data_IF_829493683241
#
_entry.id   IF_829493683241
#
_cell.length_a   1.000
_cell.length_b   1.000
_cell.length_c   1.000
_cell.angle_alpha   90.00
_cell.angle_beta   90.00
_cell.angle_gamma   90.00
#
_symmetry.space_group_name_H-M   'P 1'
#
loop_
_entity.id
_entity.type
_entity.pdbx_description
1 polymer ?
#
# COMPACT_ATOMS: atom_id res chain seq x y z
N UNK A 1 -14.49 -57.50 -23.92
CA UNK A 1 -12.87 -56.07 -24.09
C UNK A 1 -13.33 -55.04 -23.85
N UNK A 2 -14.32 -54.79 -24.07
CA UNK A 2 -14.62 -53.16 -23.59
C UNK A 2 -14.69 -52.94 -22.53
N UNK A 3 -15.92 -53.39 -21.47
CA UNK A 3 -16.57 -53.86 -20.70
C UNK A 3 -15.29 -54.12 -19.38
N UNK A 4 -14.47 -54.54 -19.79
CA UNK A 4 -13.17 -54.69 -18.52
C UNK A 4 -12.49 -54.10 -18.55
N UNK A 5 -12.00 -52.74 -19.78
CA UNK A 5 -11.32 -52.02 -19.86
C UNK A 5 -12.02 -50.38 -19.06
N UNK A 6 -13.45 -50.77 -18.70
CA UNK A 6 -14.34 -49.53 -18.23
C UNK A 6 -14.54 -49.76 -16.80
N UNK A 7 -14.07 -51.14 -16.12
CA UNK A 7 -13.72 -51.23 -14.76
C UNK A 7 -12.31 -51.17 -14.14
N UNK A 8 -11.45 -50.76 -15.27
CA UNK A 8 -10.11 -50.58 -14.85
C UNK A 8 -10.20 -48.96 -14.84
N UNK A 9 -10.98 -48.66 -15.62
CA UNK A 9 -10.56 -47.06 -15.54
C UNK A 9 -11.18 -46.55 -14.43
N UNK A 10 -12.77 -46.96 -13.88
CA UNK A 10 -13.41 -46.54 -13.00
C UNK A 10 -12.32 -47.15 -11.33
N UNK A 11 -11.58 -48.11 -11.58
CA UNK A 11 -10.80 -48.79 -10.71
C UNK A 11 -9.41 -47.50 -9.88
N UNK A 12 -8.56 -46.99 -11.36
CA UNK A 12 -7.53 -46.07 -11.06
C UNK A 12 -8.34 -44.35 -10.47
N UNK A 13 -9.43 -44.15 -10.25
CA UNK A 13 -10.14 -43.26 -9.84
C UNK A 13 -10.11 -43.09 -8.29
N UNK A 14 -10.04 -44.07 -7.69
CA UNK A 14 -10.73 -44.29 -6.28
C UNK A 14 -9.32 -44.32 -5.60
N UNK A 15 -7.66 -43.86 -6.27
CA UNK A 15 -6.45 -44.39 -5.29
C UNK A 15 -6.60 -42.72 -4.97
N UNK A 16 -7.49 -41.67 -5.27
CA UNK A 16 -7.28 -40.28 -4.56
C UNK A 16 -7.81 -39.95 -3.53
N UNK A 17 -7.93 -40.88 -2.58
CA UNK A 17 -8.31 -40.75 -1.00
C UNK A 17 -7.21 -40.23 -0.50
N UNK A 18 -6.51 -39.24 -1.07
CA UNK A 18 -5.65 -38.79 0.23
C UNK A 18 -5.98 -38.13 1.99
N UNK A 19 -5.88 -39.46 2.99
CA UNK A 19 -6.21 -39.25 4.20
C UNK A 19 -5.09 -37.70 4.36
N UNK A 20 -6.12 -36.76 4.61
CA UNK A 20 -5.02 -35.40 4.84
C UNK A 20 -5.46 -35.44 6.15
N UNK A 21 -4.27 -36.25 7.07
CA UNK A 21 -4.02 -36.06 8.81
C UNK A 21 -3.98 -34.34 8.86
N UNK A 22 -5.45 -33.67 9.34
CA UNK A 22 -5.31 -32.55 10.11
C UNK A 22 -4.39 -32.83 10.99
N UNK A 23 -3.33 -32.30 11.10
CA UNK A 23 -2.34 -31.80 11.91
C UNK A 23 -3.08 -30.85 12.75
N UNK A 24 -3.28 -30.74 14.19
CA UNK A 24 -3.99 -29.69 14.49
C UNK A 24 -3.15 -28.31 14.83
N UNK A 25 -3.45 -27.38 14.85
CA UNK A 25 -3.35 -26.79 14.51
C UNK A 25 -3.06 -25.99 16.36
N UNK A 26 -1.73 -26.37 16.41
CA UNK A 26 -1.26 -25.91 18.19
C UNK A 26 -0.82 -24.29 18.04
N UNK A 27 -1.89 -23.48 18.89
CA UNK A 27 -1.17 -22.21 18.49
C UNK A 27 0.04 -21.73 19.35
N UNK A 28 1.29 -22.94 19.07
CA UNK A 28 3.00 -22.29 18.99
C UNK A 28 3.24 -22.32 18.11
N UNK A 29 3.35 -21.28 17.68
CA UNK A 29 4.28 -20.87 16.72
C UNK A 29 4.06 -21.30 14.91
N UNK A 30 3.09 -20.48 14.44
CA UNK A 30 3.21 -20.80 13.09
C UNK A 30 4.44 -20.13 12.12
N UNK A 31 5.37 -21.07 11.69
CA UNK A 31 6.81 -21.13 11.41
C UNK A 31 6.31 -20.68 9.93
N UNK A 32 7.22 -19.12 9.58
CA UNK A 32 6.98 -18.72 7.96
C UNK A 32 6.77 -19.49 7.06
N UNK A 33 6.32 -19.50 6.09
CA UNK A 33 5.75 -20.68 4.68
C UNK A 33 6.79 -20.44 3.97
N UNK A 34 7.69 -19.11 4.21
CA UNK A 34 8.30 -19.23 3.17
C UNK A 34 9.80 -19.50 3.52
N UNK A 35 10.39 -19.82 4.66
CA UNK A 35 11.82 -19.82 5.64
C UNK A 35 11.64 -21.23 5.97
N UNK A 36 10.50 -21.99 6.57
CA UNK A 36 10.12 -23.33 6.94
C UNK A 36 11.61 -23.27 8.34
N UNK A 37 11.86 -22.29 9.24
CA UNK A 37 12.11 -22.22 10.14
C UNK A 37 10.93 -21.40 11.14
N UNK A 38 11.19 -22.14 12.54
CA UNK A 38 10.44 -22.09 13.43
C UNK A 38 10.95 -20.04 14.29
N UNK A 39 10.72 -19.22 13.27
CA UNK A 39 10.58 -17.96 13.54
C UNK A 39 9.10 -17.45 13.87
N UNK A 40 8.57 -16.62 14.46
CA UNK A 40 7.40 -15.56 14.92
C UNK A 40 7.02 -15.13 13.65
N UNK A 41 7.02 -16.16 12.63
CA UNK A 41 6.05 -15.27 11.22
C UNK A 41 4.54 -14.84 11.16
N UNK A 42 5.13 -13.85 10.53
CA UNK A 42 3.39 -12.69 10.67
C UNK A 42 2.63 -13.40 10.67
N UNK A 43 1.78 -13.16 11.35
CA UNK A 43 0.38 -14.30 11.48
C UNK A 43 -0.35 -13.54 10.05
N UNK A 44 -1.67 -14.05 9.94
CA UNK A 44 -2.75 -13.36 9.08
C UNK A 44 -3.35 -12.12 10.07
N UNK A 45 -3.67 -13.08 11.99
CA UNK A 45 -4.06 -11.82 12.69
C UNK A 45 -3.20 -10.89 12.86
N UNK A 46 -1.78 -11.12 12.49
CA UNK A 46 -1.18 -9.86 13.17
C UNK A 46 -1.06 -8.84 11.54
N UNK A 47 -1.72 -9.00 10.71
CA UNK A 47 -1.50 -8.22 9.09
C UNK A 47 -2.99 -7.80 9.57
N UNK A 48 -4.00 -8.57 9.73
CA UNK A 48 -5.10 -7.62 10.90
C UNK A 48 -5.43 -6.83 11.73
N UNK A 49 -4.25 -6.73 12.54
CA UNK A 49 -3.99 -6.08 13.73
C UNK A 49 -3.21 -4.70 12.99
N UNK A 50 -2.01 -4.78 12.11
CA UNK A 50 -1.53 -3.56 11.03
C UNK A 50 -2.35 -2.86 10.53
N UNK A 51 -3.32 -3.63 10.06
CA UNK A 51 -4.75 -3.15 9.39
C UNK A 51 -5.70 -2.35 9.87
N UNK A 52 -5.55 -2.65 11.10
CA UNK A 52 -6.54 -2.08 12.24
C UNK A 52 -5.87 -0.96 13.07
N UNK A 53 -6.68 0.59 12.97
CA UNK A 53 -6.17 1.81 13.26
C UNK A 53 -6.13 2.06 14.72
N UNK A 54 -6.61 0.97 14.95
CA UNK A 54 -6.62 0.91 16.85
C UNK A 54 -5.94 0.25 17.66
N UNK A 55 -5.11 -0.78 16.79
CA UNK A 55 -3.82 -1.64 17.00
C UNK A 55 -2.70 -1.21 16.92
N UNK A 56 -2.28 0.60 16.82
CA UNK A 56 -1.17 0.48 16.23
C UNK A 56 -0.10 0.41 15.49
N UNK A 57 -0.32 -0.78 14.52
CA UNK A 57 0.22 -1.52 13.02
C UNK A 57 -0.51 -0.42 11.75
N UNK A 58 -0.90 0.81 12.00
CA UNK A 58 -1.69 1.02 10.64
C UNK A 58 -0.37 2.26 10.24
N UNK A 59 -0.61 2.97 9.27
CA UNK A 59 -0.44 4.25 8.91
C UNK A 59 -0.58 5.08 9.93
N UNK A 60 0.89 5.62 10.19
CA UNK A 60 0.53 7.26 11.43
C UNK A 60 -0.16 7.95 10.83
N UNK A 61 -0.82 7.92 9.88
CA UNK A 61 -1.90 9.19 9.27
C UNK A 61 -3.02 8.48 8.88
N UNK A 62 -4.12 9.42 8.45
CA UNK A 62 -5.68 9.32 8.22
C UNK A 62 -5.51 8.40 6.53
N UNK A 63 -6.04 7.24 6.77
CA UNK A 63 -5.61 6.86 5.49
C UNK A 63 -7.10 7.84 4.23
N UNK A 64 -7.70 8.69 4.69
CA UNK A 64 -8.52 8.86 3.58
C UNK A 64 -7.84 10.21 3.54
N UNK A 65 -8.03 10.84 4.36
CA UNK A 65 -7.21 12.53 3.93
C UNK A 65 -5.82 11.89 3.11
N UNK A 66 -5.10 10.88 3.31
CA UNK A 66 -4.22 10.72 2.38
C UNK A 66 -4.37 10.66 0.88
N UNK A 67 -5.86 9.44 0.67
CA UNK A 67 -6.08 9.63 -0.50
C UNK A 67 -6.32 10.42 -1.42
N UNK A 68 -6.99 11.13 -0.44
CA UNK A 68 -7.66 12.31 -0.84
C UNK A 68 -6.78 13.31 -1.35
N UNK A 69 -5.23 13.40 -0.75
CA UNK A 69 -4.32 14.19 -1.16
C UNK A 69 -3.40 13.88 -2.17
N UNK A 70 -3.76 12.07 -2.40
CA UNK A 70 -2.85 11.69 -3.23
C UNK A 70 -3.88 12.37 -4.62
N UNK A 71 -5.08 11.95 -4.59
CA UNK A 71 -5.64 12.39 -5.92
C UNK A 71 -5.50 13.80 -6.24
N UNK A 72 -5.37 15.05 -5.30
CA UNK A 72 -5.19 16.36 -5.66
C UNK A 72 -3.94 16.37 -6.03
N UNK A 73 -3.08 15.74 -5.70
CA UNK A 73 -1.94 16.29 -5.68
C UNK A 73 -1.69 14.62 -7.45
N UNK A 74 -1.72 13.95 -7.72
CA UNK A 74 -1.81 13.28 -9.33
C UNK A 74 -2.37 14.12 -10.20
N UNK A 75 -2.94 15.25 -9.88
CA UNK A 75 -3.21 16.57 -11.11
C UNK A 75 -2.21 17.37 -11.61
N UNK A 76 -0.74 17.04 -11.08
CA UNK A 76 0.75 17.64 -11.24
C UNK A 76 1.56 16.12 -10.95
N UNK A 77 3.03 16.38 -11.77
CA UNK A 77 3.86 15.30 -11.94
C UNK A 77 4.03 14.93 -10.38
N UNK A 78 4.32 14.07 -9.95
CA UNK A 78 4.37 13.50 -8.77
C UNK A 78 6.17 13.57 -8.42
N UNK A 79 7.10 13.80 -7.69
CA UNK A 79 8.01 13.86 -7.15
C UNK A 79 8.72 12.76 -5.98
N UNK A 80 8.37 12.95 -5.39
CA UNK A 80 8.41 11.72 -4.20
C UNK A 80 7.08 11.35 -2.68
N UNK A 81 6.73 10.44 -2.89
CA UNK A 81 5.79 9.82 -1.64
C UNK A 81 6.58 9.09 -0.46
N UNK A 82 6.32 9.97 0.84
CA UNK A 82 6.96 9.57 1.83
C UNK A 82 5.04 8.97 2.83
N UNK A 83 4.91 7.67 2.59
CA UNK A 83 3.87 7.50 3.49
C UNK A 83 3.55 6.81 4.91
N UNK A 84 5.38 6.59 5.07
CA UNK A 84 5.32 6.74 6.34
C UNK A 84 5.76 8.23 7.43
N UNK A 85 5.88 9.45 6.94
CA UNK A 85 6.11 10.64 7.04
C UNK A 85 5.12 11.70 6.78
N UNK A 86 3.85 10.69 5.88
CA UNK A 86 2.72 11.07 5.95
C UNK A 86 2.80 12.75 4.39
N UNK A 87 3.65 12.39 3.62
CA UNK A 87 4.44 13.59 2.90
C UNK A 87 3.98 13.36 1.30
N UNK A 88 3.95 14.16 0.59
CA UNK A 88 3.71 13.93 -1.07
C UNK A 88 4.42 15.20 -1.66
N UNK A 89 5.38 15.05 -2.20
CA UNK A 89 5.82 16.12 -2.77
C UNK A 89 5.52 16.02 -4.65
N UNK A 90 5.35 17.48 -4.94
CA UNK A 90 4.98 17.21 -6.35
C UNK A 90 6.38 18.03 -7.09
N UNK A 91 6.34 17.63 -8.78
CA UNK A 91 7.23 18.13 -9.31
C UNK A 91 7.49 19.45 -9.57
N UNK A 92 8.21 20.54 -10.28
CA UNK A 92 7.50 21.89 -10.29
C UNK A 92 6.88 21.55 -11.86
N UNK A 93 5.80 22.21 -11.61
CA UNK A 93 5.18 22.58 -12.92
C UNK A 93 4.34 23.60 -13.53
N UNK A 94 4.46 23.90 -14.58
CA UNK A 94 3.98 25.19 -14.80
C UNK A 94 2.67 25.38 -15.66
N UNK A 95 1.75 26.06 -15.38
CA UNK A 95 0.43 26.39 -15.97
C UNK A 95 0.60 26.70 -17.63
N UNK A 96 -0.35 25.99 -18.47
CA UNK A 96 0.02 26.86 -19.84
C UNK A 96 -0.65 28.02 -20.06
N UNK A 97 -1.21 28.61 -19.21
CA UNK A 97 -1.69 30.28 -19.03
C UNK A 97 -0.49 30.77 -18.72
N UNK A 98 0.32 30.40 -17.61
CA UNK A 98 1.85 30.81 -16.81
C UNK A 98 2.77 30.68 -17.14
N UNK A 99 3.23 30.41 -18.66
CA UNK A 99 4.71 29.45 -18.60
C UNK A 99 5.57 30.02 -17.96
N UNK A 100 5.87 31.43 -17.34
CA UNK A 100 6.81 32.23 -16.56
C UNK A 100 6.41 31.95 -15.07
N UNK A 101 6.16 31.06 -14.66
CA UNK A 101 5.98 30.91 -13.33
C UNK A 101 5.38 29.39 -13.31
N UNK A 102 6.25 28.67 -12.20
CA UNK A 102 5.92 27.29 -11.89
C UNK A 102 5.86 27.00 -10.22
N UNK A 103 5.10 26.00 -9.99
CA UNK A 103 4.70 25.96 -8.90
C UNK A 103 5.27 24.44 -8.54
N UNK A 104 5.33 24.53 -7.09
CA UNK A 104 5.50 22.72 -6.76
C UNK A 104 5.17 22.98 -5.30
N UNK A 105 4.35 21.58 -5.14
CA UNK A 105 3.40 21.79 -4.13
C UNK A 105 4.01 20.24 -3.16
N UNK A 106 3.79 20.48 -1.89
CA UNK A 106 4.01 19.46 -0.70
C UNK A 106 2.81 19.14 0.30
N UNK A 107 2.46 18.19 0.38
CA UNK A 107 0.93 17.80 1.31
C UNK A 107 1.85 17.12 2.33
N UNK A 108 1.33 17.28 3.44
CA UNK A 108 1.63 16.76 5.04
C UNK A 108 0.36 16.39 5.20
N UNK A 109 0.43 15.21 5.54
CA UNK A 109 -0.99 14.53 6.52
C UNK A 109 -0.42 14.13 8.14
N UNK A 110 -0.94 15.09 8.94
CA UNK A 110 -0.66 15.10 10.21
C UNK A 110 -1.04 13.72 11.37
N UNK A 111 -1.93 13.71 11.26
CA UNK A 111 -2.41 13.12 12.40
C UNK A 111 -3.27 12.18 11.41
N UNK A 112 -3.73 10.97 12.50
CA UNK A 112 -4.91 9.87 12.21
C UNK A 112 -6.50 10.25 12.02
N UNK A 113 -6.77 11.50 13.17
CA UNK A 113 -7.95 12.11 13.30
C UNK A 113 -8.45 12.43 11.40
N UNK A 114 -9.41 12.43 11.37
CA UNK A 114 -10.60 13.18 10.18
C UNK A 114 -10.48 14.28 10.74
N UNK A 115 -9.60 15.35 10.35
CA UNK A 115 -9.76 17.07 11.13
C UNK A 115 -9.36 17.62 9.57
N UNK A 116 -9.60 18.90 9.42
CA UNK A 116 -9.38 20.22 8.35
C UNK A 116 -8.22 20.28 8.80
N UNK A 117 -7.29 20.50 9.72
CA UNK A 117 -6.09 20.76 10.16
C UNK A 117 -5.30 19.96 10.63
N UNK A 118 -5.49 18.55 10.24
CA UNK A 118 -4.60 17.51 9.93
C UNK A 118 -4.21 17.41 8.96
N UNK A 119 -4.20 18.02 7.30
CA UNK A 119 -3.82 18.52 6.79
C UNK A 119 -2.92 19.45 6.00
N UNK A 120 -1.80 19.55 6.08
CA UNK A 120 -0.85 20.99 5.18
C UNK A 120 -0.64 20.69 4.24
N UNK A 121 -0.64 21.72 3.36
CA UNK A 121 -0.23 22.56 2.04
C UNK A 121 1.05 23.24 2.64
N UNK A 122 2.09 22.91 1.34
CA UNK A 122 3.30 24.20 1.62
C UNK A 122 2.93 24.30 -0.59
N UNK A 123 3.40 25.43 -0.39
CA UNK A 123 3.10 26.08 -1.80
C UNK A 123 4.43 27.03 -2.41
N UNK A 124 5.06 26.39 -3.25
CA UNK A 124 6.60 27.21 -3.74
C UNK A 124 6.31 27.59 -4.97
N UNK A 125 6.75 29.06 -5.45
CA UNK A 125 6.29 29.51 -6.27
C UNK A 125 7.60 30.63 -6.70
N UNK A 126 8.06 29.91 -8.51
CA UNK A 126 9.02 30.91 -9.20
C UNK A 126 8.43 31.05 -10.23
N UNK A 127 9.21 32.09 -10.50
CA UNK A 127 9.22 32.99 -11.59
C UNK A 127 10.09 33.21 -12.51
N UNK A 128 9.86 33.24 -13.87
CA UNK A 128 11.40 33.19 -14.87
C UNK A 128 11.67 34.90 -14.75
N UNK A 129 12.83 34.96 -14.37
CA UNK A 129 13.68 36.26 -14.84
C UNK A 129 15.09 35.86 -15.90
N UNK A 130 15.16 36.51 -17.02
CA UNK A 130 16.48 36.74 -17.49
C UNK A 130 16.81 35.21 -18.00
N UNK A 131 15.98 34.51 -18.19
CA UNK A 131 16.31 32.83 -18.48
C UNK A 131 16.25 32.01 -17.13
N UNK A 132 16.33 32.81 -16.18
CA UNK A 132 16.52 31.82 -14.89
C UNK A 132 15.34 31.91 -14.08
N UNK A 133 15.09 30.98 -13.00
CA UNK A 133 13.87 30.46 -12.16
C UNK A 133 14.19 31.20 -10.43
N UNK A 134 13.83 31.90 -10.31
CA UNK A 134 13.94 32.93 -9.20
C UNK A 134 12.85 32.55 -8.07
N UNK A 135 12.86 32.30 -6.81
CA UNK A 135 11.72 32.44 -5.86
C UNK A 135 11.37 33.50 -6.00
N UNK A 136 9.39 33.42 -5.54
CA UNK A 136 8.43 34.60 -5.74
C UNK A 136 8.30 34.54 -3.97
#
# INVERSE_FOLDING_TARGET
MRSVLFIYILLMLAACSGSGKSIPVNDAGSGSILTGKPEPGISLSDLGEMINPKSGGGLPINALLWRASLDIASSIPIDDIDTFGGSIVTEWYSLAKSPNERIKLTFFVLDLELRSDAIRVQVYVQKRQDGLWIDN
#
